data_IF_783862814263
#
_entry.id   IF_783862814263
#
_cell.length_a   1.000
_cell.length_b   1.000
_cell.length_c   1.000
_cell.angle_alpha   90.00
_cell.angle_beta   90.00
_cell.angle_gamma   90.00
#
_symmetry.space_group_name_H-M   'P 1'
#
loop_
_entity.id
_entity.type
_entity.pdbx_description
1 polymer ?
#
# COMPACT_ATOMS: atom_id res chain seq x y z
N UNK A 1 11.20 -0.64 40.39
CA UNK A 1 10.51 0.40 39.20
C UNK A 1 10.95 -0.18 37.67
N UNK A 2 12.21 -0.71 37.87
CA UNK A 2 13.16 -1.17 36.62
C UNK A 2 11.93 -2.34 35.61
N UNK A 3 11.46 -3.00 36.62
CA UNK A 3 10.38 -4.04 35.71
C UNK A 3 9.18 -3.62 34.92
N UNK A 4 8.53 -2.81 35.97
CA UNK A 4 7.45 -2.28 35.70
C UNK A 4 7.60 -1.30 34.34
N UNK A 5 8.70 -0.21 33.76
CA UNK A 5 8.83 0.44 32.90
C UNK A 5 9.46 -0.14 31.98
N UNK A 6 9.63 -1.53 32.08
CA UNK A 6 10.60 -2.04 31.09
C UNK A 6 9.00 -2.78 30.14
N UNK A 7 8.44 -3.83 31.31
CA UNK A 7 6.87 -4.06 30.63
C UNK A 7 5.90 -3.00 29.89
N UNK A 8 5.83 -2.17 30.76
CA UNK A 8 5.53 -0.82 30.19
C UNK A 8 5.52 -0.35 28.65
N UNK A 9 7.17 -0.51 28.75
CA UNK A 9 7.71 0.15 27.11
C UNK A 9 7.17 -1.13 26.65
N UNK A 10 8.12 -2.34 26.29
CA UNK A 10 7.61 -3.43 25.62
C UNK A 10 5.96 -3.33 24.91
N UNK A 11 4.90 -3.24 26.04
CA UNK A 11 3.67 -3.25 25.52
C UNK A 11 3.02 -2.00 24.76
N UNK A 12 3.42 -0.81 25.20
CA UNK A 12 3.38 0.34 24.39
C UNK A 12 3.89 0.04 23.09
N UNK A 13 5.37 -0.49 22.71
CA UNK A 13 6.14 -0.88 21.64
C UNK A 13 4.96 -2.09 20.50
N UNK A 14 4.71 -2.72 21.12
CA UNK A 14 3.56 -3.62 20.57
C UNK A 14 2.42 -3.06 20.35
N UNK A 15 1.57 -2.53 21.06
CA UNK A 15 0.91 -1.54 20.77
C UNK A 15 1.19 -0.68 19.59
N UNK A 16 1.86 0.31 18.97
CA UNK A 16 2.62 1.08 18.37
C UNK A 16 2.49 0.54 17.50
N UNK A 17 3.36 -0.86 17.52
CA UNK A 17 3.67 -1.49 16.25
C UNK A 17 2.56 -1.97 15.59
N UNK A 18 1.39 -2.46 16.30
CA UNK A 18 0.39 -3.11 16.12
C UNK A 18 -0.74 -1.83 15.23
N UNK A 19 -0.77 -0.98 16.29
CA UNK A 19 -1.63 0.38 15.29
C UNK A 19 -0.80 0.78 13.88
N UNK A 20 0.38 0.68 14.14
CA UNK A 20 1.09 0.96 12.19
C UNK A 20 0.96 0.53 11.37
N UNK A 21 0.45 -1.39 11.59
CA UNK A 21 0.00 -1.95 10.37
C UNK A 21 -1.22 -1.68 10.48
N UNK A 22 -2.31 -1.40 11.58
CA UNK A 22 -4.03 -0.92 11.20
C UNK A 22 -3.76 0.28 10.31
N UNK A 23 -2.81 1.20 10.57
CA UNK A 23 -2.82 2.39 9.60
C UNK A 23 -2.36 2.38 8.57
N UNK A 24 -1.51 1.00 8.35
CA UNK A 24 -0.98 0.73 7.64
C UNK A 24 -1.66 0.46 6.00
N UNK A 25 -2.56 -0.39 6.57
CA UNK A 25 -3.45 -0.50 5.63
C UNK A 25 -4.90 0.51 5.00
N UNK A 26 -4.98 1.34 5.59
CA UNK A 26 -5.48 2.83 5.87
C UNK A 26 -4.53 3.78 4.43
N UNK A 27 -3.28 3.22 4.56
CA UNK A 27 -2.28 4.11 3.44
C UNK A 27 -2.20 3.12 2.49
N UNK A 28 -2.82 2.32 1.99
CA UNK A 28 -2.80 1.39 0.40
C UNK A 28 -3.85 2.27 -0.06
N UNK A 29 -3.76 2.48 -1.28
CA UNK A 29 -3.93 3.05 -2.86
C UNK A 29 -3.66 2.24 -3.99
N UNK A 30 -4.63 2.37 -4.37
CA UNK A 30 -4.43 1.69 -5.78
C UNK A 30 -4.46 2.69 -7.30
N UNK A 31 -3.23 2.11 -7.96
CA UNK A 31 -3.21 2.85 -8.92
C UNK A 31 -3.70 1.80 -10.37
N UNK A 32 -4.28 3.04 -11.53
CA UNK A 32 -3.93 1.87 -13.19
C UNK A 32 -3.46 3.16 -14.13
N UNK A 33 -2.71 2.40 -14.66
CA UNK A 33 -1.99 2.83 -15.58
C UNK A 33 -1.61 1.95 -16.86
N UNK A 34 -2.05 2.69 -17.85
CA UNK A 34 -2.00 2.18 -19.28
C UNK A 34 -0.07 1.37 -19.52
N UNK A 35 -0.51 0.20 -19.73
CA UNK A 35 1.04 0.07 -20.18
C UNK A 35 1.37 0.21 -21.86
N UNK A 36 0.47 0.74 -22.60
CA UNK A 36 0.18 0.75 -24.45
C UNK A 36 -1.16 -0.40 -25.07
N UNK A 37 -0.60 -0.52 -26.42
CA UNK A 37 -1.41 -1.66 -27.29
C UNK A 37 -0.60 -2.27 -27.33
N UNK A 38 -1.13 -4.00 -27.23
CA UNK A 38 -0.33 -5.50 -27.43
C UNK A 38 -0.97 -5.85 -28.72
N UNK A 39 -0.06 -6.66 -29.23
CA UNK A 39 -0.93 -7.29 -30.45
C UNK A 39 -0.59 -8.67 -30.02
N UNK A 40 -1.26 -9.20 -28.88
CA UNK A 40 -1.22 -10.52 -28.46
C UNK A 40 -1.18 -10.11 -26.73
N UNK A 41 -2.23 -10.72 -26.25
CA UNK A 41 -2.30 -10.67 -25.08
C UNK A 41 -1.47 -11.55 -24.28
N UNK A 42 -0.36 -10.75 -22.69
CA UNK A 42 1.08 -11.31 -22.32
C UNK A 42 -0.26 -12.40 -21.74
N UNK A 43 1.05 -13.68 -21.46
CA UNK A 43 1.20 -14.69 -20.51
C UNK A 43 0.77 -14.18 -18.83
N UNK A 44 0.05 -14.62 -18.76
CA UNK A 44 -0.50 -13.91 -16.98
C UNK A 44 -1.48 -12.59 -17.02
N UNK A 45 -2.18 -12.10 -18.06
CA UNK A 45 -3.05 -11.39 -18.09
C UNK A 45 -4.15 -11.85 -17.08
N UNK A 46 -5.05 -11.02 -15.91
CA UNK A 46 -5.32 -11.71 -15.35
C UNK A 46 -7.26 -11.45 -15.76
N UNK A 47 -7.50 -10.42 -16.92
CA UNK A 47 -8.95 -10.27 -17.21
C UNK A 47 -8.95 -9.65 -18.32
N UNK A 48 -9.22 -10.48 -19.41
CA UNK A 48 -9.72 -9.57 -20.96
C UNK A 48 -11.44 -9.56 -20.83
N UNK A 49 -11.65 -8.16 -21.25
CA UNK A 49 -12.90 -6.99 -20.71
C UNK A 49 -12.64 -6.21 -22.07
N UNK A 50 -14.19 -6.60 -22.97
CA UNK A 50 -14.91 -5.66 -23.96
C UNK A 50 -14.43 -4.01 -23.30
N UNK A 51 -14.39 -2.67 -24.23
CA UNK A 51 -14.26 -1.76 -23.68
C UNK A 51 -16.22 -1.57 -23.23
N UNK A 52 -16.30 -2.25 -24.39
CA UNK A 52 -18.35 -1.97 -24.27
C UNK A 52 -19.17 -2.51 -23.24
N UNK A 53 -18.44 -3.77 -22.64
CA UNK A 53 -19.30 -4.34 -21.73
C UNK A 53 -18.74 -3.60 -20.13
N UNK A 54 -17.63 -2.47 -20.34
CA UNK A 54 -18.00 -1.88 -18.50
C UNK A 54 -19.12 -0.82 -18.47
N UNK A 55 -18.35 -0.48 -17.57
CA UNK A 55 -19.61 0.40 -17.11
C UNK A 55 -19.33 1.78 -17.45
N UNK A 56 -20.37 2.90 -17.63
CA UNK A 56 -19.74 4.07 -18.04
C UNK A 56 -18.62 4.93 -17.28
N UNK A 57 -18.74 4.76 -15.71
CA UNK A 57 -17.87 4.66 -15.02
C UNK A 57 -16.18 4.45 -15.71
N UNK A 58 -16.56 3.01 -15.70
CA UNK A 58 -15.31 2.15 -15.91
C UNK A 58 -14.33 2.75 -17.31
N UNK A 59 -15.50 2.89 -18.66
CA UNK A 59 -15.21 3.47 -19.32
C UNK A 59 -14.35 5.19 -19.40
N UNK A 60 -14.53 5.62 -18.81
CA UNK A 60 -14.09 6.96 -18.36
C UNK A 60 -12.66 6.67 -17.73
N UNK A 61 -12.42 5.63 -16.47
CA UNK A 61 -11.08 5.30 -16.09
C UNK A 61 -10.39 4.77 -17.01
N UNK A 62 -10.59 3.77 -18.13
CA UNK A 62 -10.14 3.13 -19.02
C UNK A 62 -9.44 4.35 -20.06
N UNK A 63 -10.42 4.98 -20.53
CA UNK A 63 -9.76 6.56 -21.28
C UNK A 63 -8.96 7.34 -20.72
N UNK A 64 -9.19 7.50 -19.79
CA UNK A 64 -7.61 8.76 -18.95
C UNK A 64 -6.89 7.67 -18.97
N UNK A 65 -6.79 6.30 -17.96
CA UNK A 65 -5.78 5.47 -18.31
C UNK A 65 -4.90 5.21 -19.85
N UNK A 66 -5.90 5.32 -20.86
CA UNK A 66 -5.30 4.88 -22.40
C UNK A 66 -4.71 6.56 -22.34
N UNK A 67 -5.22 7.33 -22.40
CA UNK A 67 -4.96 8.96 -22.98
C UNK A 67 -3.27 9.25 -21.87
N UNK A 68 -2.71 7.99 -20.96
CA UNK A 68 -1.72 8.45 -20.39
C UNK A 68 -1.55 8.80 -18.43
N UNK A 69 -3.26 8.89 -18.22
CA UNK A 69 -3.31 9.40 -17.08
C UNK A 69 -2.78 8.39 -16.23
N UNK A 70 -1.91 8.76 -15.46
CA UNK A 70 -1.82 7.89 -14.01
C UNK A 70 -3.02 8.01 -12.81
N UNK A 71 -3.96 7.36 -12.46
CA UNK A 71 -5.25 7.29 -12.01
C UNK A 71 -5.06 6.18 -10.36
N UNK A 72 -5.13 7.27 -9.21
CA UNK A 72 -4.67 6.78 -7.71
C UNK A 72 -6.13 6.61 -7.36
N UNK A 73 -6.76 5.68 -6.94
CA UNK A 73 -7.76 5.45 -5.98
C UNK A 73 -7.56 4.72 -4.85
N UNK A 74 -8.83 4.91 -3.60
CA UNK A 74 -8.73 4.85 -2.08
C UNK A 74 -9.66 3.43 -2.00
N UNK A 75 -10.38 3.11 -2.83
CA UNK A 75 -11.36 2.14 -2.74
C UNK A 75 -11.20 1.35 -4.07
N UNK A 76 -11.07 -0.27 -3.46
CA UNK A 76 -11.09 -1.04 -4.54
C UNK A 76 -12.08 -1.01 -5.88
N UNK A 77 -13.19 -1.16 -5.28
CA UNK A 77 -14.64 -1.12 -5.48
C UNK A 77 -14.77 0.19 -6.82
N UNK A 78 -13.21 0.86 -7.45
CA UNK A 78 -13.25 2.05 -7.97
C UNK A 78 -12.11 1.54 -9.58
N UNK A 79 -11.94 0.70 -8.95
CA UNK A 79 -10.97 0.09 -10.20
C UNK A 79 -11.57 -0.57 -11.04
N UNK A 80 -11.11 0.07 -12.68
CA UNK A 80 -12.16 -0.81 -13.73
C UNK A 80 -11.88 -2.37 -13.85
N UNK A 81 -13.19 -3.11 -14.48
CA UNK A 81 -12.82 -4.13 -14.47
C UNK A 81 -13.36 -5.05 -13.54
N UNK A 82 -13.67 -6.30 -13.54
CA UNK A 82 -13.57 -7.36 -12.26
C UNK A 82 -13.14 -6.82 -11.37
N UNK A 83 -13.40 -6.99 -10.45
CA UNK A 83 -12.67 -6.74 -8.59
C UNK A 83 -11.87 -7.28 -8.13
N UNK A 84 -10.76 -7.70 -8.93
CA UNK A 84 -9.83 -7.97 -8.54
C UNK A 84 -8.44 -6.28 -8.25
N UNK A 85 -7.61 -6.66 -7.50
CA UNK A 85 -7.35 -5.07 -6.78
C UNK A 85 -5.93 -5.06 -7.62
N UNK A 86 -5.41 -6.07 -7.82
CA UNK A 86 -4.10 -6.39 -8.62
C UNK A 86 -3.97 -6.77 -9.77
N UNK A 87 -2.65 -6.46 -10.86
CA UNK A 87 -2.63 -7.35 -11.87
C UNK A 87 -3.37 -6.47 -13.02
N UNK A 88 -2.67 -7.23 -14.18
CA UNK A 88 -2.93 -7.16 -15.42
C UNK A 88 -4.57 -6.91 -15.99
N UNK A 89 -5.03 -6.05 -16.33
CA UNK A 89 -6.24 -5.95 -17.17
C UNK A 89 -5.81 -5.73 -18.94
N UNK A 90 -6.44 -6.72 -19.85
CA UNK A 90 -6.73 -5.80 -21.23
C UNK A 90 -8.13 -5.77 -21.36
N UNK A 91 -8.01 -4.39 -22.24
CA UNK A 91 -9.30 -3.80 -22.35
C UNK A 91 -9.23 -3.84 -24.32
N UNK A 92 -10.21 -4.49 -24.72
CA UNK A 92 -10.59 -4.27 -26.32
C UNK A 92 -11.34 -3.24 -26.65
N UNK A 93 -10.65 -2.73 -27.68
CA UNK A 93 -11.28 -1.30 -28.06
C UNK A 93 -10.85 -1.06 -29.25
N UNK A 94 -12.10 -0.79 -30.11
CA UNK A 94 -11.87 -0.49 -31.95
C UNK A 94 -10.60 -1.35 -32.46
N UNK A 95 -10.75 -2.72 -32.35
CA UNK A 95 -9.77 -3.50 -32.60
C UNK A 95 -8.08 -3.60 -32.21
N UNK A 96 -8.22 -2.88 -31.79
CA UNK A 96 -6.67 -3.39 -30.24
C UNK A 96 -6.92 -3.35 -28.76
N UNK A 97 -5.87 -3.85 -28.77
CA UNK A 97 -6.33 -4.61 -27.21
C UNK A 97 -5.41 -3.61 -26.55
N UNK A 98 -5.77 -2.70 -25.23
CA UNK A 98 -5.20 -2.32 -24.56
C UNK A 98 -4.44 -2.58 -22.98
N UNK A 99 -3.59 -2.56 -22.79
CA UNK A 99 -2.94 -3.35 -21.67
C UNK A 99 -3.01 -2.31 -20.72
N UNK A 100 -3.71 -2.48 -19.01
CA UNK A 100 -3.73 -1.75 -18.10
C UNK A 100 -3.40 -2.90 -16.83
N UNK A 101 -2.14 -2.24 -16.12
CA UNK A 101 -1.97 -2.49 -15.09
C UNK A 101 -2.72 -2.20 -13.67
N UNK A 102 -2.71 -2.67 -12.35
CA UNK A 102 -3.61 -2.10 -11.52
C UNK A 102 -2.58 -2.52 -10.38
N UNK A 103 -1.92 -1.83 -9.79
CA UNK A 103 -0.95 -1.64 -9.07
C UNK A 103 -1.68 -0.75 -7.35
N UNK A 104 -0.92 -1.88 -6.58
CA UNK A 104 -1.41 -1.99 -4.87
C UNK A 104 -0.25 -0.85 -4.15
N UNK A 105 -0.13 0.21 -4.03
CA UNK A 105 1.44 0.83 -3.32
C UNK A 105 0.74 1.65 -1.90
N UNK A 106 1.50 1.71 -0.89
CA UNK A 106 1.46 2.55 0.21
C UNK A 106 2.04 3.80 0.15
N UNK A 107 1.27 4.38 0.25
CA UNK A 107 1.57 6.13 0.24
C UNK A 107 1.54 6.87 1.52
N UNK A 108 3.29 6.81 1.76
CA UNK A 108 3.66 7.07 3.09
C UNK A 108 2.93 8.55 2.80
N UNK A 109 3.03 9.81 2.22
CA UNK A 109 2.54 10.97 2.33
C UNK A 109 0.81 11.30 2.75
N UNK A 110 0.09 10.37 2.78
CA UNK A 110 -1.39 10.27 3.69
C UNK A 110 -0.78 10.45 4.86
N UNK A 111 -2.05 11.06 5.73
CA UNK A 111 -1.98 11.12 6.87
C UNK A 111 -2.01 9.63 7.96
N UNK A 112 -2.70 8.91 7.40
CA UNK A 112 -2.64 7.29 7.53
C UNK A 112 -1.20 6.86 7.38
N UNK A 113 -0.36 6.92 6.11
CA UNK A 113 0.87 6.61 5.94
C UNK A 113 2.07 7.08 6.89
N UNK A 114 1.56 8.65 6.72
CA UNK A 114 2.87 9.21 7.97
C UNK A 114 2.94 8.49 9.13
N UNK A 115 1.59 8.62 9.64
CA UNK A 115 0.85 7.94 10.87
C UNK A 115 1.61 6.31 11.13
N UNK A 116 1.29 5.57 10.18
CA UNK A 116 1.86 4.30 10.33
C UNK A 116 3.47 4.24 10.22
N UNK A 117 4.21 4.89 9.35
CA UNK A 117 5.24 4.95 9.74
C UNK A 117 5.89 5.89 11.22
N UNK A 118 5.40 6.82 11.61
CA UNK A 118 5.64 6.99 12.93
C UNK A 118 5.28 6.34 14.35
N UNK A 119 4.08 5.39 14.03
CA UNK A 119 4.01 4.54 14.51
C UNK A 119 4.77 3.46 14.94
N UNK A 120 5.30 2.86 13.89
CA UNK A 120 6.55 1.89 13.75
C UNK A 120 7.92 2.51 14.32
N UNK A 121 8.15 3.56 13.98
CA UNK A 121 9.54 3.99 14.50
C UNK A 121 9.38 4.23 15.34
N UNK A 122 8.46 4.81 16.38
CA UNK A 122 8.28 4.97 17.85
C UNK A 122 8.06 3.80 18.51
N UNK A 123 7.58 2.37 17.91
CA UNK A 123 7.39 1.19 18.74
C UNK A 123 8.71 0.16 18.23
N UNK A 124 9.51 0.28 17.31
CA UNK A 124 10.82 -0.12 17.43
C UNK A 124 11.75 0.67 18.25
N UNK A 125 11.72 1.64 18.54
CA UNK A 125 12.25 2.40 19.59
C UNK A 125 11.80 2.21 21.01
N UNK A 126 10.57 1.93 21.36
CA UNK A 126 9.77 1.88 22.72
C UNK A 126 10.55 0.03 23.09
N UNK A 127 10.43 -1.01 21.94
CA UNK A 127 10.68 -2.64 22.32
C UNK A 127 11.93 -2.21 22.49
N UNK A 128 13.31 -1.69 21.93
CA UNK A 128 14.49 -2.18 21.78
C UNK A 128 14.95 -1.47 23.19
N UNK A 129 14.30 -0.03 23.43
CA UNK A 129 14.79 0.40 24.97
C UNK A 129 14.33 -0.53 25.97
N UNK A 130 13.08 -1.14 25.68
CA UNK A 130 12.76 -2.24 26.55
C UNK A 130 13.59 -3.77 26.88
N UNK A 131 14.03 -3.87 25.63
CA UNK A 131 14.76 -5.32 25.21
C UNK A 131 16.36 -4.78 26.36
N UNK A 132 16.51 -3.22 25.71
CA UNK A 132 18.08 -2.86 26.49
C UNK A 132 17.68 -2.97 28.11
N UNK A 133 16.53 -1.98 28.46
CA UNK A 133 16.67 -2.13 30.56
C UNK A 133 16.54 -3.41 30.95
N UNK A 134 15.96 -4.41 30.27
CA UNK A 134 16.04 -6.28 30.60
C UNK A 134 17.12 -6.50 30.42
N UNK A 135 18.26 -6.70 29.43
CA UNK A 135 19.05 -7.29 29.47
C UNK A 135 20.41 -6.53 29.37
N UNK A 136 20.33 -5.12 29.39
CA UNK A 136 21.62 -4.50 29.79
C UNK A 136 21.15 -3.38 30.36
N UNK A 137 21.07 -3.00 31.35
CA UNK A 137 20.58 -2.50 32.38
C UNK A 137 21.90 -1.26 32.72
N UNK A 138 22.85 -1.68 32.91
CA UNK A 138 24.55 -1.18 32.57
C UNK A 138 24.90 0.37 31.34
N UNK A 139 24.34 -0.54 30.07
CA UNK A 139 24.85 0.17 28.82
C UNK A 139 23.69 1.34 28.65
N UNK A 140 24.14 2.55 28.16
CA UNK A 140 23.44 3.86 28.41
C UNK A 140 22.80 3.56 26.53
N UNK A 141 21.56 4.68 26.49
CA UNK A 141 21.37 4.41 24.64
C UNK A 141 22.52 4.63 23.54
N UNK A 142 22.47 3.94 22.68
CA UNK A 142 23.53 4.24 21.56
C UNK A 142 23.52 5.25 20.76
N UNK A 143 22.28 5.73 20.51
CA UNK A 143 21.89 7.28 20.37
C UNK A 143 21.83 8.54 20.80
N UNK A 144 21.94 8.47 21.73
CA UNK A 144 22.47 9.44 23.18
C UNK A 144 24.05 9.37 23.30
N UNK A 145 24.77 8.91 22.65
CA UNK A 145 26.33 9.07 22.83
C UNK A 145 26.26 9.79 21.79
N UNK A 146 26.31 11.74 22.15
CA UNK A 146 27.12 12.33 21.47
C UNK A 146 28.54 12.54 21.74
#
# INVERSE_FOLDING_TARGET
MSDTLHFGLFLAGIFLLTGAMVFGVGALEYEVESLGTVEKIPEGTESLVSFGDLSARDQRTVERAIAGERLVFRDPTELPGPRKTKGTLAVERGGETYLLTRRIFFNWRTEFGASAVAMAVAGLLAVSEAVRRHHFPHRTVAWTRR
#
